data_IF_376810816017
#
_entry.id   IF_376810816017
#
_cell.length_a   1.000
_cell.length_b   1.000
_cell.length_c   1.000
_cell.angle_alpha   90.00
_cell.angle_beta   90.00
_cell.angle_gamma   90.00
#
_symmetry.space_group_name_H-M   'P 1'
#
loop_
_entity.id
_entity.type
_entity.pdbx_description
1 polymer ?
#
# COMPACT_ATOMS: atom_id res chain seq x y z
N UNK A 1 -36.75 -16.22 -26.39
CA UNK A 1 -35.59 -15.03 -26.57
C UNK A 1 -34.34 -15.66 -25.84
N UNK A 2 -33.51 -15.87 -27.22
CA UNK A 2 -32.61 -16.22 -26.99
C UNK A 2 -31.33 -14.79 -26.51
N UNK A 3 -31.06 -14.20 -25.39
CA UNK A 3 -30.29 -13.24 -25.15
C UNK A 3 -28.46 -14.05 -25.18
N UNK A 4 -28.22 -13.78 -26.42
CA UNK A 4 -26.87 -13.52 -26.13
C UNK A 4 -26.22 -12.48 -26.34
N UNK A 5 -25.65 -11.96 -24.99
CA UNK A 5 -25.05 -10.83 -25.10
C UNK A 5 -23.45 -11.37 -24.47
N UNK A 6 -22.77 -11.22 -25.73
CA UNK A 6 -21.16 -11.40 -25.50
C UNK A 6 -21.03 -10.43 -24.16
N UNK A 7 -20.59 -11.17 -23.10
CA UNK A 7 -19.76 -9.98 -22.09
C UNK A 7 -18.44 -9.70 -22.65
N UNK A 8 -17.86 -8.61 -22.09
CA UNK A 8 -16.44 -8.22 -22.40
C UNK A 8 -15.73 -9.07 -21.20
N UNK A 9 -14.51 -9.44 -21.88
CA UNK A 9 -13.28 -10.21 -21.20
C UNK A 9 -12.97 -8.99 -19.84
N UNK A 10 -13.15 -9.74 -18.46
CA UNK A 10 -12.75 -9.15 -17.54
C UNK A 10 -11.26 -8.51 -17.54
N UNK A 11 -10.29 -9.29 -18.45
CA UNK A 11 -9.03 -7.79 -18.46
C UNK A 11 -9.30 -7.27 -20.27
N UNK A 12 -10.14 -6.65 -20.41
CA UNK A 12 -9.72 -5.75 -21.29
C UNK A 12 -9.12 -4.39 -20.91
N UNK A 13 -8.34 -4.15 -22.38
CA UNK A 13 -7.42 -2.87 -22.27
C UNK A 13 -7.38 -2.26 -23.16
N UNK A 14 -7.49 -0.70 -23.03
CA UNK A 14 -7.57 0.08 -24.67
C UNK A 14 -5.88 0.02 -24.95
N UNK A 15 -5.91 0.13 -25.94
CA UNK A 15 -4.33 -0.34 -26.77
C UNK A 15 -4.29 1.09 -27.64
N UNK A 16 -3.23 1.49 -27.52
CA UNK A 16 -3.02 2.24 -28.33
C UNK A 16 -1.03 2.57 -28.91
N UNK A 17 -0.27 3.02 -29.91
CA UNK A 17 1.03 2.96 -29.74
C UNK A 17 1.95 3.46 -28.64
N UNK A 18 2.25 2.20 -28.08
CA UNK A 18 3.22 2.65 -26.77
C UNK A 18 2.00 3.23 -25.18
N UNK A 19 0.89 2.92 -25.43
CA UNK A 19 0.38 2.84 -24.20
C UNK A 19 -0.56 2.20 -24.63
N UNK A 20 -0.80 1.49 -23.06
CA UNK A 20 -2.58 -0.10 -22.56
C UNK A 20 -2.93 0.61 -21.69
N UNK A 21 -3.85 0.91 -21.55
CA UNK A 21 -4.84 1.40 -20.20
C UNK A 21 -5.46 0.49 -19.72
N UNK A 22 -5.68 -0.49 -18.97
CA UNK A 22 -6.42 -1.58 -17.85
C UNK A 22 -7.74 -0.73 -17.83
N UNK A 23 -8.73 -1.50 -18.04
CA UNK A 23 -10.68 -0.71 -17.51
C UNK A 23 -11.10 -1.24 -16.27
N UNK A 24 -11.56 -0.74 -15.58
CA UNK A 24 -11.99 -0.99 -14.24
C UNK A 24 -13.23 -1.99 -14.33
N UNK A 25 -13.51 -2.12 -13.46
CA UNK A 25 -14.32 -3.33 -13.41
C UNK A 25 -16.14 -3.01 -13.90
N UNK A 26 -15.99 -3.66 -15.12
CA UNK A 26 -17.39 -3.08 -15.80
C UNK A 26 -18.83 -3.85 -15.52
N UNK A 27 -19.91 -3.86 -15.23
CA UNK A 27 -21.29 -4.51 -15.41
C UNK A 27 -20.89 -5.10 -16.69
N UNK A 28 -20.78 -4.64 -18.17
CA UNK A 28 -20.18 -5.72 -19.06
C UNK A 28 -19.40 -6.52 -18.86
N UNK A 29 -18.37 -6.51 -18.20
CA UNK A 29 -17.79 -8.05 -17.89
C UNK A 29 -18.06 -9.12 -16.60
N UNK A 30 -19.38 -8.90 -16.81
CA UNK A 30 -20.41 -9.62 -15.84
C UNK A 30 -20.96 -10.61 -16.89
N UNK A 31 -20.57 -12.12 -16.96
CA UNK A 31 -21.70 -13.05 -17.87
C UNK A 31 -23.00 -12.69 -17.57
N UNK A 32 -24.03 -12.72 -18.34
CA UNK A 32 -25.24 -12.60 -17.79
C UNK A 32 -26.16 -13.52 -17.02
N UNK A 33 -25.39 -14.82 -17.17
CA UNK A 33 -26.03 -15.68 -17.25
C UNK A 33 -26.02 -15.69 -15.34
N UNK A 34 -24.61 -14.82 -15.22
CA UNK A 34 -24.43 -14.31 -13.73
C UNK A 34 -25.48 -13.30 -12.78
N UNK A 35 -25.75 -12.79 -13.71
CA UNK A 35 -26.20 -11.46 -13.36
C UNK A 35 -28.29 -12.14 -13.35
N UNK A 36 -28.32 -13.15 -13.87
CA UNK A 36 -29.82 -13.75 -13.46
C UNK A 36 -29.80 -14.87 -12.80
N UNK A 37 -28.52 -15.44 -12.39
CA UNK A 37 -28.40 -16.19 -11.42
C UNK A 37 -28.42 -15.76 -10.05
N UNK A 38 -27.97 -14.17 -10.32
CA UNK A 38 -28.22 -13.54 -8.89
C UNK A 38 -26.77 -13.59 -8.37
N UNK A 39 -25.79 -14.66 -8.83
CA UNK A 39 -24.63 -15.10 -7.87
C UNK A 39 -23.91 -13.73 -8.44
N UNK A 40 -23.05 -13.47 -7.36
CA UNK A 40 -22.02 -12.32 -7.73
C UNK A 40 -21.08 -13.13 -8.34
N UNK A 41 -20.30 -12.46 -9.46
CA UNK A 41 -18.67 -12.40 -9.64
C UNK A 41 -18.10 -12.60 -8.10
N UNK A 42 -17.27 -13.96 -8.22
CA UNK A 42 -16.43 -13.97 -6.84
C UNK A 42 -15.56 -12.33 -6.79
N UNK A 43 -15.57 -11.55 -5.74
CA UNK A 43 -15.51 -10.47 -5.44
C UNK A 43 -13.72 -10.85 -5.49
N UNK A 44 -12.91 -9.61 -6.45
CA UNK A 44 -11.54 -9.07 -6.74
C UNK A 44 -10.86 -9.33 -5.36
N UNK A 45 -9.97 -9.41 -4.27
CA UNK A 45 -9.23 -9.62 -3.05
C UNK A 45 -8.17 -8.72 -3.48
N UNK A 46 -7.92 -7.72 -2.64
CA UNK A 46 -6.51 -7.27 -2.95
C UNK A 46 -5.51 -7.56 -1.61
N UNK A 47 -4.57 -7.04 -1.36
CA UNK A 47 -3.64 -7.17 -0.39
C UNK A 47 -2.78 -5.78 -0.46
N UNK A 48 -2.70 -5.14 0.91
CA UNK A 48 -1.52 -4.27 0.80
C UNK A 48 -0.94 -3.84 1.93
N UNK A 49 0.29 -3.23 2.01
CA UNK A 49 0.84 -3.45 3.44
C UNK A 49 1.73 -1.58 3.31
N UNK A 50 1.07 -0.57 4.42
CA UNK A 50 1.91 0.45 4.23
C UNK A 50 2.76 0.83 5.47
N UNK A 51 3.86 0.40 5.12
CA UNK A 51 5.17 1.29 6.70
C UNK A 51 5.57 2.28 6.86
N UNK A 52 5.48 2.55 8.10
CA UNK A 52 5.78 4.06 8.47
C UNK A 52 7.71 3.68 9.08
N UNK A 53 8.09 4.23 9.22
CA UNK A 53 9.39 4.41 9.82
C UNK A 53 9.60 4.64 11.77
N UNK A 54 10.66 3.88 12.24
CA UNK A 54 10.52 4.85 13.22
C UNK A 54 9.75 4.67 14.46
N UNK A 55 8.61 3.40 14.42
CA UNK A 55 7.33 3.56 15.46
C UNK A 55 6.85 4.19 15.92
N UNK A 56 6.16 4.52 16.73
CA UNK A 56 5.10 5.48 17.35
C UNK A 56 4.86 5.70 18.64
N UNK A 57 4.44 6.98 19.31
CA UNK A 57 4.12 7.16 20.94
C UNK A 57 3.29 6.32 20.80
N UNK A 58 3.55 5.14 21.38
CA UNK A 58 1.99 4.50 21.75
C UNK A 58 1.36 4.51 22.46
N UNK A 59 1.49 5.60 23.39
CA UNK A 59 0.81 6.10 24.49
C UNK A 59 -0.38 7.03 24.17
N UNK A 60 -0.30 7.58 23.03
CA UNK A 60 -1.08 8.51 22.06
C UNK A 60 -1.65 7.46 20.84
N UNK A 61 -1.09 6.56 20.67
CA UNK A 61 -1.54 5.40 19.56
C UNK A 61 -2.44 4.48 20.06
N UNK A 62 -2.66 3.91 20.90
CA UNK A 62 -3.30 3.37 21.58
C UNK A 62 -5.08 3.62 21.67
N UNK A 63 -6.17 3.23 21.33
CA UNK A 63 -7.35 3.62 21.70
C UNK A 63 -7.49 3.58 22.84
N UNK A 64 -8.81 4.15 23.66
CA UNK A 64 -9.13 3.95 25.03
C UNK A 64 -9.75 2.88 24.86
N UNK A 65 -10.05 2.23 26.37
CA UNK A 65 -11.02 1.10 26.42
C UNK A 65 -10.16 -0.03 25.99
N UNK A 66 -11.11 -1.44 26.11
CA UNK A 66 -10.88 -2.91 26.08
C UNK A 66 -10.84 -2.96 24.59
N UNK A 67 -10.53 -4.43 24.32
CA UNK A 67 -10.84 -5.32 23.25
C UNK A 67 -12.62 -5.04 23.12
N UNK A 68 -13.01 -5.09 21.71
CA UNK A 68 -14.55 -4.73 21.60
C UNK A 68 -14.58 -3.83 19.87
N UNK A 69 -15.87 -3.52 19.79
CA UNK A 69 -15.85 -2.14 18.98
C UNK A 69 -15.04 -0.62 18.99
N UNK A 70 -14.96 -0.22 18.04
CA UNK A 70 -13.91 0.85 18.07
C UNK A 70 -14.77 2.21 18.32
N UNK A 71 -15.09 2.32 19.60
CA UNK A 71 -15.89 3.51 19.69
C UNK A 71 -15.10 4.71 19.71
N UNK A 72 -14.03 4.95 19.99
CA UNK A 72 -12.98 6.02 20.08
C UNK A 72 -11.91 5.73 19.54
N UNK A 73 -11.52 7.12 18.29
CA UNK A 73 -9.67 6.65 18.43
C UNK A 73 -8.87 7.85 19.25
N UNK A 74 -7.78 7.22 19.24
CA UNK A 74 -6.66 8.27 19.72
C UNK A 74 -6.25 9.17 18.84
N UNK A 75 -5.49 10.09 19.72
CA UNK A 75 -5.54 11.66 19.43
C UNK A 75 -3.93 11.53 18.13
N UNK A 76 -3.39 10.25 17.82
CA UNK A 76 -2.80 10.11 16.47
C UNK A 76 -3.30 8.89 15.79
N UNK A 77 -4.52 8.47 15.92
CA UNK A 77 -5.25 7.62 14.71
C UNK A 77 -6.52 8.84 14.64
N UNK A 78 -6.62 9.81 15.07
CA UNK A 78 -7.70 10.69 14.77
C UNK A 78 -8.13 10.94 13.69
N UNK A 79 -6.78 11.16 12.52
CA UNK A 79 -7.38 11.25 11.40
C UNK A 79 -8.23 9.90 10.59
N UNK A 80 -8.16 8.93 10.93
CA UNK A 80 -9.46 7.74 10.90
C UNK A 80 -10.78 7.68 10.93
N UNK A 81 -10.98 8.97 11.39
CA UNK A 81 -12.37 9.44 11.69
C UNK A 81 -13.51 8.82 10.70
N UNK A 82 -13.45 9.07 9.12
CA UNK A 82 -13.86 8.92 8.40
C UNK A 82 -14.77 7.97 8.26
N UNK A 83 -13.25 6.60 7.84
CA UNK A 83 -13.31 5.23 8.09
C UNK A 83 -12.96 4.11 9.22
N UNK A 84 -13.26 4.96 10.41
CA UNK A 84 -13.45 4.15 11.70
C UNK A 84 -14.25 3.00 11.49
N UNK A 85 -15.60 2.69 10.94
CA UNK A 85 -15.60 1.64 10.42
C UNK A 85 -15.39 0.33 9.91
N UNK A 86 -14.32 0.68 8.92
CA UNK A 86 -13.67 -0.19 8.02
C UNK A 86 -12.09 -0.48 8.57
N UNK A 87 -11.32 -0.05 9.86
CA UNK A 87 -10.04 -0.09 10.32
C UNK A 87 -10.27 -0.78 11.72
N UNK A 88 -9.27 -1.67 11.79
CA UNK A 88 -9.28 -2.82 13.51
C UNK A 88 -7.46 -2.33 13.52
N UNK A 89 -7.67 -1.59 15.42
CA UNK A 89 -6.56 -1.31 15.94
C UNK A 89 -6.14 -2.64 16.57
N UNK A 90 -4.69 -3.27 16.40
CA UNK A 90 -4.13 -4.54 16.83
C UNK A 90 -3.38 -3.88 17.70
N UNK A 91 -3.12 -4.12 19.17
CA UNK A 91 -2.64 -3.58 20.04
C UNK A 91 -1.79 -4.82 20.92
N UNK A 92 -0.17 -4.58 21.42
CA UNK A 92 0.46 -5.77 22.02
C UNK A 92 0.92 -6.97 20.93
N UNK A 93 1.09 -6.42 19.75
CA UNK A 93 1.90 -7.08 18.58
C UNK A 93 3.13 -7.25 18.78
N UNK A 94 4.13 -8.10 18.86
CA UNK A 94 5.15 -7.93 18.66
C UNK A 94 6.31 -8.95 17.40
N UNK A 95 7.14 -8.45 17.15
CA UNK A 95 8.49 -8.87 16.02
C UNK A 95 9.60 -9.58 17.28
N UNK A 96 9.65 -10.69 17.82
CA UNK A 96 10.34 -11.41 18.11
C UNK A 96 11.63 -11.63 17.63
N UNK A 97 11.44 -12.34 15.76
CA UNK A 97 12.38 -12.25 15.05
C UNK A 97 13.68 -10.89 14.55
N UNK A 98 13.05 -9.63 15.13
CA UNK A 98 13.55 -8.63 14.94
C UNK A 98 14.96 -8.06 15.40
N UNK A 99 14.86 -9.06 16.57
CA UNK A 99 16.02 -8.97 17.85
C UNK A 99 17.03 -10.04 17.63
N UNK A 100 18.53 -9.70 17.53
CA UNK A 100 18.99 -8.41 18.56
C UNK A 100 18.89 -6.80 17.92
N UNK A 101 18.67 -6.76 16.45
CA UNK A 101 19.11 -5.18 15.91
C UNK A 101 18.06 -4.39 15.65
N UNK A 102 17.57 -3.35 15.34
CA UNK A 102 17.12 -2.41 15.42
C UNK A 102 16.30 -1.80 14.25
N UNK A 103 17.00 -0.70 13.53
CA UNK A 103 16.38 -0.11 12.33
C UNK A 103 16.04 -1.00 11.36
N UNK A 104 17.36 -1.54 10.86
CA UNK A 104 17.18 -3.03 9.47
C UNK A 104 16.54 -3.82 9.86
N UNK A 105 16.69 -4.55 11.16
CA UNK A 105 15.85 -5.69 11.62
C UNK A 105 14.35 -5.44 11.99
N UNK A 106 13.77 -4.10 12.26
CA UNK A 106 12.90 -3.40 12.22
C UNK A 106 11.93 -3.79 11.12
N UNK A 107 12.19 -2.79 9.56
CA UNK A 107 12.05 -3.13 8.11
C UNK A 107 11.97 -4.36 7.84
N UNK A 108 13.35 -5.19 7.73
CA UNK A 108 13.16 -6.62 7.35
C UNK A 108 12.06 -7.58 7.75
N UNK A 109 11.44 -7.63 9.25
CA UNK A 109 11.28 -8.64 9.69
C UNK A 109 9.43 -7.93 9.70
N UNK A 110 8.76 -6.92 9.33
CA UNK A 110 7.85 -6.64 9.43
C UNK A 110 7.19 -7.04 8.17
N UNK A 111 7.92 -7.46 7.18
CA UNK A 111 6.54 -8.62 6.33
C UNK A 111 7.08 -10.02 6.03
N UNK A 112 8.46 -10.03 6.84
CA UNK A 112 9.10 -11.72 6.56
C UNK A 112 8.56 -12.32 7.96
N UNK A 113 8.32 -11.07 9.32
CA UNK A 113 8.51 -12.20 10.57
C UNK A 113 9.84 -13.18 11.03
N UNK A 114 10.82 -12.93 9.83
CA UNK A 114 12.29 -13.85 9.73
C UNK A 114 13.16 -13.09 10.33
N UNK A 115 13.92 -13.42 11.15
CA UNK A 115 15.39 -13.29 11.45
C UNK A 115 16.07 -13.25 10.57
N UNK A 116 16.93 -11.82 10.31
CA UNK A 116 17.27 -11.10 8.99
C UNK A 116 18.93 -11.65 10.05
N UNK A 117 19.90 -12.50 8.46
CA UNK A 117 21.31 -12.56 8.74
C UNK A 117 22.15 -11.64 8.95
N UNK A 118 22.62 -11.72 10.39
CA UNK A 118 23.56 -10.72 10.51
C UNK A 118 24.67 -10.80 9.93
N UNK A 119 24.94 -9.91 8.75
CA UNK A 119 25.83 -9.62 7.80
C UNK A 119 25.91 -8.27 7.04
N UNK A 120 27.04 -7.75 6.65
CA UNK A 120 27.00 -6.58 5.56
C UNK A 120 27.33 -6.61 4.12
N UNK A 121 27.94 -8.36 4.14
CA UNK A 121 27.94 -8.33 2.86
C UNK A 121 27.06 -8.73 1.60
N UNK A 122 27.14 -9.23 0.69
CA UNK A 122 26.09 -9.80 -0.29
C UNK A 122 25.34 -10.91 0.37
N UNK A 123 25.98 -11.73 1.18
CA UNK A 123 25.38 -12.94 1.52
C UNK A 123 24.22 -13.04 2.39
N UNK A 124 23.59 -11.96 2.06
CA UNK A 124 22.25 -12.01 3.08
C UNK A 124 21.34 -12.76 2.88
N UNK A 125 20.33 -13.46 3.57
CA UNK A 125 19.04 -13.55 3.87
C UNK A 125 18.55 -13.76 5.19
N UNK A 126 16.97 -13.65 4.55
CA UNK A 126 15.88 -13.24 5.65
C UNK A 126 15.01 -14.58 5.18
N UNK A 127 13.69 -14.17 4.55
CA UNK A 127 12.57 -14.98 4.50
C UNK A 127 11.56 -14.04 3.33
N UNK A 128 11.14 -15.29 2.70
CA UNK A 128 10.06 -14.65 1.33
C UNK A 128 8.88 -13.94 1.88
N UNK A 129 8.70 -12.61 1.49
CA UNK A 129 7.69 -11.79 2.60
C UNK A 129 6.11 -12.12 2.35
N UNK A 130 5.30 -11.67 3.45
CA UNK A 130 3.92 -12.09 3.05
C UNK A 130 3.49 -11.30 1.79
N UNK A 131 3.68 -10.21 1.96
CA UNK A 131 3.02 -9.71 -0.12
C UNK A 131 3.63 -10.81 -1.04
N UNK A 132 4.80 -11.10 -1.28
CA UNK A 132 4.99 -12.08 -1.77
C UNK A 132 5.32 -13.09 -2.22
N UNK A 133 4.47 -13.88 -1.03
CA UNK A 133 3.70 -14.95 -0.76
C UNK A 133 2.57 -14.91 -1.33
N UNK A 134 1.89 -13.85 -1.43
CA UNK A 134 0.26 -13.63 -2.12
C UNK A 134 0.66 -13.10 -3.04
N UNK A 135 1.73 -12.62 -3.90
CA UNK A 135 1.92 -12.32 -5.07
C UNK A 135 1.74 -13.50 -6.16
N UNK A 136 2.65 -14.64 -5.48
CA UNK A 136 3.02 -15.73 -6.56
C UNK A 136 1.64 -16.25 -6.88
N UNK A 137 0.80 -16.29 -5.76
CA UNK A 137 -0.96 -16.58 -5.88
C UNK A 137 -1.62 -16.04 -6.75
N UNK A 138 -1.88 -14.29 -6.14
CA UNK A 138 -2.82 -13.81 -6.56
C UNK A 138 -2.13 -12.99 -8.06
N UNK A 139 -0.89 -12.91 -7.93
CA UNK A 139 -0.43 -12.00 -9.32
C UNK A 139 -0.33 -12.77 -10.72
N UNK A 140 -0.51 -13.81 -10.57
CA UNK A 140 -1.30 -14.32 -11.82
C UNK A 140 -1.89 -14.20 -12.62
N UNK A 141 -2.85 -13.86 -12.01
CA UNK A 141 -4.02 -13.65 -12.98
C UNK A 141 -3.75 -11.93 -13.03
N UNK A 142 -2.74 -10.97 -12.72
CA UNK A 142 -2.64 -9.62 -13.13
C UNK A 142 -1.67 -9.21 -14.27
N UNK A 143 -1.28 -8.17 -14.36
CA UNK A 143 -0.11 -7.60 -15.21
C UNK A 143 0.85 -7.25 -14.33
N UNK A 144 1.04 -7.04 -13.29
CA UNK A 144 1.93 -6.95 -12.29
C UNK A 144 1.83 -7.99 -11.16
N UNK A 145 2.70 -8.61 -10.82
CA UNK A 145 2.34 -9.72 -9.95
C UNK A 145 2.30 -9.14 -8.29
N UNK A 146 2.60 -7.92 -8.32
CA UNK A 146 3.23 -7.01 -7.28
C UNK A 146 3.33 -5.67 -7.52
N UNK A 147 3.45 -4.90 -6.80
CA UNK A 147 4.29 -3.18 -7.30
C UNK A 147 4.13 -2.65 -5.67
N UNK A 148 5.91 -2.28 -5.39
CA UNK A 148 7.05 -2.21 -4.60
C UNK A 148 6.93 -0.53 -4.40
N UNK A 149 6.57 0.23 -3.49
CA UNK A 149 6.53 2.09 -3.43
C UNK A 149 7.13 2.25 -2.37
N UNK A 150 7.96 3.55 -2.61
CA UNK A 150 8.50 3.97 -1.05
C UNK A 150 8.51 5.50 -1.78
N UNK A 151 8.49 6.51 -0.55
CA UNK A 151 8.98 7.60 -0.61
C UNK A 151 10.14 8.49 -1.05
N UNK A 152 11.61 7.61 -0.72
CA UNK A 152 12.71 7.98 -0.47
C UNK A 152 12.64 7.12 -1.43
N UNK A 153 14.38 7.52 -2.43
CA UNK A 153 15.31 6.79 -2.78
C UNK A 153 15.90 5.90 -1.84
N UNK A 154 15.43 4.38 -2.69
CA UNK A 154 16.69 3.32 -1.44
C UNK A 154 18.01 3.01 -2.26
N UNK A 155 18.87 3.11 -1.30
CA UNK A 155 20.02 2.56 -2.14
C UNK A 155 19.80 1.28 -1.00
N UNK A 156 20.85 0.49 -2.01
CA UNK A 156 20.27 -1.50 -1.43
C UNK A 156 21.59 -1.68 -1.05
N UNK A 157 22.81 -1.01 -1.70
CA UNK A 157 24.32 -1.10 -1.24
C UNK A 157 24.73 -0.44 0.02
N UNK A 158 25.75 -1.42 0.31
CA UNK A 158 26.60 -0.52 1.92
C UNK A 158 26.03 -0.92 3.16
N UNK A 159 26.67 -0.49 4.54
CA UNK A 159 26.36 -0.91 5.55
C UNK A 159 25.24 0.18 5.72
N UNK A 160 24.05 -0.07 7.02
CA UNK A 160 23.33 0.40 7.45
C UNK A 160 23.12 0.77 8.86
N UNK A 161 23.47 -0.11 9.51
CA UNK A 161 22.31 0.06 10.76
C UNK A 161 23.26 -1.65 11.44
N UNK A 162 24.17 -1.35 12.45
CA UNK A 162 24.82 -2.37 13.50
C UNK A 162 25.06 -3.75 13.21
N UNK A 163 25.77 -3.73 11.82
CA UNK A 163 26.02 -5.07 11.29
C UNK A 163 25.52 -5.62 9.92
N UNK A 164 24.27 -4.80 10.09
CA UNK A 164 23.28 -5.18 8.98
C UNK A 164 23.23 -4.48 7.10
N UNK A 165 23.51 -5.11 6.30
CA UNK A 165 23.85 -4.42 5.25
C UNK A 165 22.28 -3.66 4.91
N UNK A 166 22.53 -2.56 4.43
CA UNK A 166 21.60 -1.61 4.28
C UNK A 166 20.05 -2.56 2.88
N UNK A 167 20.14 -3.21 2.46
CA UNK A 167 19.52 -4.16 2.06
C UNK A 167 18.10 -4.40 2.79
N UNK A 168 18.58 -5.05 4.43
CA UNK A 168 17.58 -5.50 5.24
C UNK A 168 16.71 -3.85 5.92
N UNK A 169 17.23 -3.26 5.70
CA UNK A 169 16.60 -1.42 6.16
C UNK A 169 15.95 -0.65 5.08
N UNK A 170 16.16 -1.21 3.59
CA UNK A 170 15.57 -0.22 2.57
C UNK A 170 14.75 -1.29 1.72
N UNK A 171 14.47 -2.29 1.88
CA UNK A 171 13.84 -3.48 1.24
C UNK A 171 12.77 -4.32 2.33
N UNK A 172 11.21 -3.13 1.91
CA UNK A 172 10.57 -4.34 2.90
C UNK A 172 9.82 -5.80 2.33
N UNK A 173 9.86 -5.78 0.84
CA UNK A 173 9.54 -6.76 -0.16
C UNK A 173 10.87 -8.04 -0.28
N UNK A 174 10.66 -8.85 -0.38
CA UNK A 174 11.81 -9.88 -0.63
C UNK A 174 10.60 -11.31 -1.12
N UNK A 175 11.03 -11.61 -2.82
CA UNK A 175 10.34 -12.60 -3.27
C UNK A 175 11.10 -13.68 -3.17
N UNK A 176 12.07 -14.79 -2.86
CA UNK A 176 12.58 -15.07 -2.12
C UNK A 176 13.49 -14.74 -0.91
N UNK A 177 14.06 -15.69 -0.03
CA UNK A 177 15.05 -15.93 1.14
C UNK A 177 16.73 -14.76 0.55
N UNK A 178 16.72 -14.86 -0.78
CA UNK A 178 17.54 -13.73 -0.99
C UNK A 178 17.42 -12.74 -1.69
N UNK A 179 16.29 -12.28 -2.74
CA UNK A 179 16.22 -11.77 -3.75
C UNK A 179 15.25 -10.61 -2.79
N UNK A 180 15.93 -9.64 -2.37
CA UNK A 180 15.47 -8.40 -2.32
C UNK A 180 14.16 -7.69 -3.51
N UNK A 181 13.25 -7.41 -3.46
CA UNK A 181 12.48 -6.33 -4.44
C UNK A 181 12.75 -4.59 -4.45
N UNK A 182 13.17 -4.21 -4.81
CA UNK A 182 13.77 -2.48 -4.95
C UNK A 182 12.44 -1.82 -5.26
N UNK A 183 12.11 -0.59 -4.03
CA UNK A 183 11.04 -0.27 -4.20
C UNK A 183 10.96 0.96 -5.34
N UNK A 184 9.81 1.83 -5.97
CA UNK A 184 10.03 2.55 -6.57
C UNK A 184 9.18 3.91 -5.85
N UNK A 185 9.99 5.32 -5.80
CA UNK A 185 9.57 6.01 -5.51
C UNK A 185 9.28 7.79 -6.73
N UNK A 186 9.90 7.04 -7.70
CA UNK A 186 9.17 8.52 -8.61
C UNK A 186 7.68 8.07 -8.93
N UNK A 187 7.09 9.04 -9.11
CA UNK A 187 5.90 8.79 -9.42
C UNK A 187 5.61 8.48 -11.28
N UNK A 188 6.54 9.25 -12.42
CA UNK A 188 6.49 9.18 -13.22
C UNK A 188 6.75 7.64 -13.90
N UNK A 189 7.87 7.15 -12.99
CA UNK A 189 8.21 5.53 -13.32
C UNK A 189 6.60 4.81 -12.80
N UNK A 190 6.33 4.86 -12.10
CA UNK A 190 5.41 4.14 -11.28
C UNK A 190 3.93 4.15 -12.40
N UNK A 191 3.90 5.21 -12.72
CA UNK A 191 2.78 5.65 -14.04
C UNK A 191 3.29 4.99 -15.33
N UNK A 192 4.65 5.08 -15.68
CA UNK A 192 4.68 4.42 -17.02
C UNK A 192 5.28 2.34 -16.58
N UNK A 193 5.15 2.11 -15.33
CA UNK A 193 4.81 0.89 -15.22
C UNK A 193 3.83 0.26 -15.09
N UNK A 194 3.08 0.94 -15.01
CA UNK A 194 1.08 0.75 -14.60
C UNK A 194 0.53 0.80 -16.12
N UNK A 195 0.84 1.97 -16.95
CA UNK A 195 0.29 2.02 -18.52
C UNK A 195 0.87 2.14 -19.68
N UNK A 196 2.62 2.45 -19.25
CA UNK A 196 3.11 1.85 -20.41
C UNK A 196 3.26 1.18 -21.25
N UNK A 197 3.45 0.45 -22.57
CA UNK A 197 3.53 -0.70 -23.20
C UNK A 197 5.34 -0.88 -22.92
N UNK A 198 5.46 -1.92 -22.37
CA UNK A 198 7.04 -2.40 -22.23
C UNK A 198 7.69 -2.52 -23.64
N UNK A 199 8.77 -1.87 -22.82
CA UNK A 199 10.26 -1.41 -23.60
C UNK A 199 11.22 -0.98 -22.81
N UNK A 200 12.57 -0.54 -23.55
CA UNK A 200 13.77 0.25 -22.80
C UNK A 200 12.68 1.57 -22.00
N UNK A 201 13.31 2.13 -20.98
CA UNK A 201 13.42 3.70 -20.35
C UNK A 201 13.52 4.71 -21.26
N UNK A 202 14.38 4.10 -22.37
CA UNK A 202 14.66 5.23 -23.27
C UNK A 202 13.74 5.18 -24.79
N UNK A 203 13.40 4.14 -24.75
CA UNK A 203 12.00 4.10 -25.83
C UNK A 203 11.22 5.06 -25.65
N UNK A 204 10.59 4.94 -24.22
CA UNK A 204 9.64 4.90 -23.42
C UNK A 204 9.64 7.00 -23.26
N UNK A 205 10.56 7.14 -23.05
CA UNK A 205 10.89 8.41 -22.89
C UNK A 205 11.00 9.06 -24.27
N UNK A 206 11.49 8.69 -25.36
CA UNK A 206 11.81 8.87 -26.70
C UNK A 206 9.98 9.19 -27.37
N UNK A 207 9.02 8.32 -26.16
CA UNK A 207 7.27 8.25 -26.88
C UNK A 207 6.75 9.45 -26.23
N UNK A 208 7.18 9.86 -24.86
CA UNK A 208 6.42 10.78 -24.04
C UNK A 208 7.00 11.77 -24.49
N UNK A 209 7.81 12.14 -25.02
CA UNK A 209 8.72 13.89 -25.45
C UNK A 209 8.08 14.17 -26.13
N UNK A 210 7.02 13.89 -26.95
CA UNK A 210 6.13 14.24 -27.90
C UNK A 210 4.83 15.23 -26.97
N UNK A 211 4.35 15.37 -26.09
CA UNK A 211 3.27 16.31 -25.24
C UNK A 211 2.07 15.42 -25.53
N UNK A 212 2.14 14.55 -25.59
CA UNK A 212 0.62 13.79 -25.88
C UNK A 212 0.39 13.18 -25.00
N UNK A 213 -0.72 13.56 -24.17
CA UNK A 213 -1.72 12.67 -23.11
C UNK A 213 -1.72 11.08 -23.56
N UNK A 214 -1.34 10.34 -22.65
CA UNK A 214 -1.33 8.69 -23.02
C UNK A 214 -2.96 8.57 -23.35
N UNK A 215 -3.47 8.86 -22.75
CA UNK A 215 -5.41 9.02 -23.53
C UNK A 215 -5.28 9.27 -24.77
N UNK A 216 -4.37 10.01 -25.28
CA UNK A 216 -5.01 10.64 -26.62
C UNK A 216 -4.43 9.48 -27.58
N UNK A 217 -3.40 8.54 -27.31
CA UNK A 217 -3.15 7.51 -28.01
C UNK A 217 -3.75 5.89 -28.10
N UNK A 218 -4.89 6.01 -27.01
CA UNK A 218 -5.87 5.08 -27.02
C UNK A 218 -7.19 5.59 -27.24
N UNK A 219 -7.48 6.84 -27.70
CA UNK A 219 -8.62 7.77 -28.33
C UNK A 219 -9.73 6.85 -28.86
N UNK A 220 -8.95 6.09 -30.12
CA UNK A 220 -9.95 5.62 -31.04
C UNK A 220 -10.72 3.88 -30.26
N UNK A 221 -10.03 3.92 -29.49
CA UNK A 221 -10.53 2.66 -28.66
C UNK A 221 -11.25 2.85 -27.56
N UNK A 222 -11.30 3.79 -27.38
CA UNK A 222 -11.94 4.74 -25.89
C UNK A 222 -13.68 4.37 -27.17
N UNK A 223 -13.75 5.55 -27.96
CA UNK A 223 -14.41 5.88 -28.88
C UNK A 223 -15.44 4.88 -29.49
N UNK A 224 -14.31 3.87 -29.64
CA UNK A 224 -15.04 2.12 -29.85
C UNK A 224 -15.78 1.59 -29.09
N UNK A 225 -15.46 1.42 -27.66
CA UNK A 225 -15.92 0.40 -26.31
C UNK A 225 -16.92 1.27 -26.00
N UNK A 226 -16.63 2.83 -25.42
CA UNK A 226 -18.30 3.46 -25.47
C UNK A 226 -19.91 2.94 -26.21
N UNK A 227 -19.60 2.65 -27.33
CA UNK A 227 -20.16 2.19 -28.80
C UNK A 227 -21.12 1.26 -27.98
N UNK A 228 -20.11 0.31 -27.24
CA UNK A 228 -20.67 -0.97 -26.65
C UNK A 228 -21.28 -1.61 -25.72
N UNK A 229 -21.06 0.08 -24.86
CA UNK A 229 -21.19 -0.01 -22.87
C UNK A 229 -22.82 0.48 -22.67
N UNK A 230 -23.15 0.18 -21.64
CA UNK A 230 -24.42 0.76 -20.92
C UNK A 230 -23.95 1.96 -20.58
N UNK A 231 -25.03 2.95 -20.29
CA UNK A 231 -25.06 4.10 -19.37
C UNK A 231 -24.14 4.31 -18.42
N UNK A 232 -24.11 3.09 -17.18
CA UNK A 232 -23.50 3.02 -15.85
C UNK A 232 -22.24 2.89 -16.36
N UNK A 233 -21.98 1.91 -17.03
CA UNK A 233 -20.32 1.58 -17.56
C UNK A 233 -19.84 2.18 -18.16
N UNK A 234 -20.33 3.44 -19.24
CA UNK A 234 -19.87 4.52 -19.82
C UNK A 234 -19.61 4.93 -18.88
N UNK A 235 -20.29 5.81 -17.79
CA UNK A 235 -20.08 7.06 -16.84
C UNK A 235 -18.88 5.95 -15.74
N UNK A 236 -18.70 4.86 -15.56
CA UNK A 236 -17.70 4.10 -14.94
C UNK A 236 -16.68 4.48 -15.14
N UNK A 237 -16.56 4.24 -17.02
CA UNK A 237 -15.20 4.28 -17.67
C UNK A 237 -14.60 5.67 -17.61
N UNK A 238 -15.35 6.81 -17.86
CA UNK A 238 -14.84 8.17 -18.41
C UNK A 238 -14.70 8.44 -16.74
N UNK A 239 -15.03 8.38 -15.86
CA UNK A 239 -14.77 8.86 -14.48
C UNK A 239 -13.14 8.57 -13.85
N UNK A 240 -12.99 6.83 -14.73
CA UNK A 240 -11.71 6.64 -14.39
C UNK A 240 -10.67 6.85 -15.42
N UNK A 241 -11.11 7.00 -16.69
CA UNK A 241 -9.99 7.48 -17.25
C UNK A 241 -9.89 9.70 -16.87
N UNK A 242 -10.66 10.25 -16.80
CA UNK A 242 -10.93 11.58 -16.21
C UNK A 242 -9.63 11.98 -15.33
N UNK A 243 -9.78 10.78 -13.93
CA UNK A 243 -8.56 10.15 -12.79
C UNK A 243 -7.27 10.09 -13.66
N UNK A 244 -7.34 8.92 -14.61
CA UNK A 244 -6.06 8.60 -15.21
C UNK A 244 -5.19 10.10 -15.83
N UNK A 245 -6.41 11.00 -16.36
CA UNK A 245 -5.57 12.12 -16.80
C UNK A 245 -5.13 13.40 -15.62
N UNK A 246 -5.78 12.92 -14.97
CA UNK A 246 -5.81 14.17 -13.33
C UNK A 246 -4.36 13.86 -12.77
N UNK A 247 -3.81 12.33 -12.73
CA UNK A 247 -3.14 11.99 -12.03
C UNK A 247 -2.10 12.56 -13.43
N UNK A 248 -1.86 11.88 -14.18
CA UNK A 248 -1.05 12.08 -15.52
C UNK A 248 -0.60 13.74 -15.51
N UNK A 249 -1.36 14.75 -15.55
CA UNK A 249 -1.58 16.18 -15.24
C UNK A 249 -0.42 16.99 -14.41
N UNK A 250 -0.80 16.36 -13.22
CA UNK A 250 -0.06 16.30 -11.70
C UNK A 250 1.46 15.85 -11.53
N UNK A 251 1.94 14.37 -12.46
CA UNK A 251 3.06 14.49 -12.96
C UNK A 251 3.79 15.26 -13.59
N UNK A 252 3.12 15.76 -14.80
CA UNK A 252 3.26 16.86 -15.82
C UNK A 252 3.86 18.25 -14.85
N UNK A 253 3.03 18.48 -13.83
CA UNK A 253 2.92 19.68 -13.80
C UNK A 253 4.38 19.52 -12.10
N UNK A 254 4.36 18.70 -11.75
CA UNK A 254 5.94 18.18 -10.72
C UNK A 254 6.96 18.53 -11.60
N UNK A 255 7.41 17.69 -12.92
CA UNK A 255 8.08 17.87 -13.66
C UNK A 255 8.31 19.32 -14.32
N UNK A 256 7.52 20.20 -14.72
CA UNK A 256 7.88 21.41 -14.98
C UNK A 256 8.43 22.44 -14.21
N UNK A 257 7.71 22.25 -12.73
CA UNK A 257 7.61 22.79 -11.94
C UNK A 257 9.53 22.80 -11.22
N UNK A 258 10.24 21.60 -11.15
CA UNK A 258 11.71 20.91 -11.19
C UNK A 258 12.46 21.74 -12.22
N UNK A 259 12.18 21.71 -13.24
CA UNK A 259 12.78 22.78 -14.89
C UNK A 259 13.28 24.18 -14.40
N UNK A 260 11.80 24.48 -13.90
CA UNK A 260 11.53 26.43 -13.98
C UNK A 260 12.68 26.85 -12.17
N UNK A 261 12.29 25.89 -11.31
CA UNK A 261 13.43 26.68 -10.17
C UNK A 261 13.99 25.15 -9.70
N UNK A 262 15.29 25.13 -10.58
CA UNK A 262 16.19 24.38 -9.95
C UNK A 262 16.68 24.59 -8.37
N UNK A 263 15.86 24.07 -7.40
CA UNK A 263 16.40 23.97 -6.25
C UNK A 263 18.06 23.16 -5.54
N UNK A 264 18.32 23.45 -4.51
CA UNK A 264 19.61 23.26 -4.31
C UNK A 264 19.60 21.56 -3.63
N UNK A 265 18.58 21.05 -3.72
CA UNK A 265 18.49 20.00 -2.89
C UNK A 265 18.64 18.41 -3.65
N UNK A 266 20.50 18.34 -3.34
CA UNK A 266 20.76 16.99 -4.15
C UNK A 266 20.01 15.83 -4.16
N UNK A 267 19.12 15.80 -2.84
CA UNK A 267 18.58 14.32 -2.76
C UNK A 267 17.03 13.78 -3.67
N UNK A 268 16.52 14.93 -4.42
CA UNK A 268 15.24 14.61 -4.96
C UNK A 268 15.13 15.02 -6.41
N UNK A 269 14.93 13.47 -6.92
CA UNK A 269 15.03 13.41 -8.32
C UNK A 269 13.73 14.24 -9.11
N UNK A 270 14.18 14.83 -10.15
CA UNK A 270 13.45 15.24 -10.85
C UNK A 270 11.90 14.98 -11.37
N UNK A 271 11.06 16.05 -11.13
CA UNK A 271 9.64 15.11 -11.74
C UNK A 271 8.93 14.87 -9.92
N UNK A 272 9.75 14.52 -9.18
CA UNK A 272 9.07 14.39 -7.89
C UNK A 272 8.47 15.52 -7.41
N UNK A 273 6.91 15.64 -6.62
CA UNK A 273 6.59 16.87 -6.36
C UNK A 273 7.57 17.14 -4.99
N UNK A 274 7.48 18.17 -5.05
CA UNK A 274 8.44 19.05 -3.72
C UNK A 274 7.63 18.94 -2.07
N UNK A 275 6.68 19.54 -2.22
CA UNK A 275 5.73 18.76 -0.60
C UNK A 275 5.68 17.50 -0.79
N UNK A 276 5.96 17.10 0.88
CA UNK A 276 6.18 15.63 1.19
C UNK A 276 4.58 15.20 0.92
N UNK A 277 3.61 15.80 0.91
CA UNK A 277 2.28 15.47 1.46
C UNK A 277 1.51 15.40 -0.20
N UNK A 278 1.81 16.23 -0.78
CA UNK A 278 1.45 16.13 -2.48
C UNK A 278 2.45 15.09 -3.53
N UNK A 279 3.57 14.89 -3.25
CA UNK A 279 3.84 13.02 -3.22
C UNK A 279 3.70 11.86 -2.69
N UNK A 280 3.41 11.89 -1.74
CA UNK A 280 2.54 11.07 -0.95
C UNK A 280 1.40 10.39 -1.49
N UNK A 281 -0.01 11.59 -1.50
CA UNK A 281 -0.88 12.03 -2.19
C UNK A 281 -1.14 11.00 -3.35
N UNK A 282 -0.33 12.07 -4.11
CA UNK A 282 0.06 11.19 -5.88
C UNK A 282 0.54 9.83 -6.01
N UNK A 283 1.16 9.19 -4.91
CA UNK A 283 1.67 7.75 -4.99
C UNK A 283 0.61 6.70 -4.33
N UNK A 284 -0.37 7.81 -3.52
CA UNK A 284 -1.73 6.76 -3.17
C UNK A 284 -2.42 6.94 -4.16
N UNK A 285 -2.57 7.97 -5.01
CA UNK A 285 -3.57 7.78 -6.31
C UNK A 285 -3.43 6.54 -6.89
N UNK A 286 -1.94 6.76 -7.63
CA UNK A 286 -1.58 5.51 -8.47
C UNK A 286 -1.59 4.25 -7.91
N UNK A 287 -1.82 4.37 -6.61
CA UNK A 287 -1.97 2.88 -6.19
C UNK A 287 -3.68 2.48 -6.32
N UNK A 288 -4.84 3.62 -6.19
CA UNK A 288 -5.93 3.50 -6.31
C UNK A 288 -6.04 2.72 -7.65
N UNK A 289 -5.42 3.91 -8.85
CA UNK A 289 -6.08 3.55 -10.15
C UNK A 289 -4.82 2.14 -10.30
N UNK A 290 -4.01 1.68 -9.69
CA UNK A 290 -3.57 0.16 -9.91
C UNK A 290 -4.38 -0.53 -9.65
N UNK A 291 -5.04 -0.35 -8.60
CA UNK A 291 -6.15 -1.58 -7.98
C UNK A 291 -7.27 -1.47 -8.50
N UNK A 292 -8.19 -0.21 -8.82
CA UNK A 292 -9.21 -0.13 -9.98
C UNK A 292 -9.21 -0.51 -11.12
N UNK A 293 -7.54 -0.57 -12.16
CA UNK A 293 -7.43 -1.48 -13.13
C UNK A 293 -7.30 -2.83 -13.43
N UNK A 294 -7.27 -3.41 -11.92
CA UNK A 294 -6.70 -4.86 -11.81
C UNK A 294 -5.68 -4.97 -12.32
N UNK A 295 -4.51 -4.18 -12.37
CA UNK A 295 -3.15 -3.92 -12.78
C UNK A 295 -2.28 -4.72 -11.92
N UNK A 296 -2.78 -4.88 -10.94
CA UNK A 296 -2.05 -5.68 -9.66
C UNK A 296 -2.69 -5.90 -8.60
N UNK A 297 -3.37 -6.74 -7.65
CA UNK A 297 -3.57 -7.16 -6.62
C UNK A 297 -2.84 -7.04 -5.34
N UNK A 298 -1.60 -6.70 -5.37
CA UNK A 298 -0.80 -6.94 -4.20
C UNK A 298 0.45 -5.77 -4.32
N UNK A 299 -0.01 -4.63 -3.12
CA UNK A 299 1.09 -3.38 -3.43
C UNK A 299 1.32 -3.32 -1.81
N UNK A 300 2.96 -2.81 -1.82
CA UNK A 300 3.92 -2.44 -0.56
C UNK A 300 3.95 -0.73 -0.68
N UNK A 301 4.03 -0.24 0.30
CA UNK A 301 4.35 0.92 0.53
C UNK A 301 5.22 1.67 1.31
N UNK A 302 6.51 1.90 1.59
CA UNK A 302 7.09 2.69 2.55
C UNK A 302 6.96 4.15 2.73
N UNK A 303 6.03 4.99 3.40
CA UNK A 303 5.72 6.38 3.48
C UNK A 303 7.24 7.28 4.12
N UNK A 304 8.28 6.42 4.46
CA UNK A 304 9.53 6.60 4.90
C UNK A 304 10.63 5.66 5.32
N UNK A 305 11.80 5.89 4.96
CA UNK A 305 12.76 4.68 4.95
C UNK A 305 13.10 4.63 6.83
N UNK A 306 13.30 3.67 6.93
CA UNK A 306 14.07 3.68 8.62
C UNK A 306 15.34 4.43 8.68
N UNK A 307 15.69 5.31 10.01
CA UNK A 307 16.74 6.24 9.63
C UNK A 307 16.25 7.32 8.89
N UNK A 308 15.36 7.74 8.92
CA UNK A 308 15.33 8.51 7.50
C UNK A 308 15.47 10.16 8.26
N UNK A 309 16.17 11.15 7.61
CA UNK A 309 16.78 12.36 8.34
C UNK A 309 15.45 13.95 7.55
N UNK A 310 14.34 13.06 6.66
CA UNK A 310 13.32 13.72 6.60
C UNK A 310 12.71 14.51 7.62
N UNK A 311 12.64 15.82 7.14
CA UNK A 311 11.46 17.21 8.08
C UNK A 311 10.47 17.45 7.32
N UNK A 312 9.61 17.58 8.17
CA UNK A 312 7.86 17.86 7.70
C UNK A 312 7.73 19.64 8.43
N UNK A 313 7.83 20.24 7.81
CA UNK A 313 7.49 22.03 7.86
C UNK A 313 6.27 21.91 7.64
N UNK A 314 5.87 21.20 6.59
CA UNK A 314 4.05 21.62 6.57
C UNK A 314 3.28 21.70 8.10
N UNK A 315 3.88 20.36 8.64
CA UNK A 315 3.39 20.53 10.26
C UNK A 315 4.19 20.54 11.18
N UNK A 316 4.75 22.09 10.74
CA UNK A 316 5.49 22.70 11.63
C UNK A 316 6.67 21.73 12.49
N UNK A 317 7.41 20.66 12.09
CA UNK A 317 8.18 19.78 12.12
C UNK A 317 9.40 20.14 11.30
N UNK A 318 10.76 20.64 11.95
CA UNK A 318 11.86 21.49 11.03
C UNK A 318 13.07 20.27 11.40
N UNK A 319 12.49 19.67 12.24
CA UNK A 319 13.85 18.71 12.89
C UNK A 319 13.53 17.44 12.05
N UNK A 320 14.85 16.63 12.24
CA UNK A 320 14.89 15.36 10.97
C UNK A 320 14.23 14.40 11.56
N UNK A 321 13.30 13.48 10.92
CA UNK A 321 12.91 12.51 11.68
C UNK A 321 13.70 11.74 12.74
N UNK A 322 14.81 10.69 12.65
CA UNK A 322 15.29 9.94 13.23
C UNK A 322 15.95 10.33 13.97
N UNK A 323 16.46 11.60 14.20
CA UNK A 323 17.29 12.16 15.63
C UNK A 323 16.12 12.45 16.41
N UNK A 324 15.15 12.90 15.87
CA UNK A 324 13.77 13.32 16.90
C UNK A 324 13.13 12.17 17.43
N UNK A 325 13.16 11.27 16.72
CA UNK A 325 12.89 9.68 17.45
C UNK A 325 13.65 9.37 18.38
N UNK A 326 14.73 9.11 18.68
CA UNK A 326 15.59 9.52 20.09
C UNK A 326 15.26 10.44 20.75
N UNK A 327 14.34 10.47 21.10
CA UNK A 327 13.68 11.38 22.22
C UNK A 327 14.19 11.56 23.62
N UNK A 328 14.93 10.40 24.27
CA UNK A 328 14.80 10.67 25.85
C UNK A 328 14.17 10.52 26.67
N UNK A 329 12.71 10.92 26.31
CA UNK A 329 11.96 11.29 27.42
C UNK A 329 11.71 12.65 27.22
N UNK A 330 12.46 13.65 26.58
CA UNK A 330 12.21 14.79 25.94
C UNK A 330 10.59 15.12 25.84
N UNK A 331 9.84 15.78 26.25
CA UNK A 331 8.51 16.35 26.08
C UNK A 331 7.92 16.79 24.75
N UNK A 332 9.07 17.81 24.03
CA UNK A 332 8.76 18.56 22.82
C UNK A 332 9.05 17.31 22.09
N UNK A 333 10.01 16.54 22.04
CA UNK A 333 10.41 15.91 21.16
C UNK A 333 9.92 14.51 20.88
N UNK A 334 8.78 14.18 21.90
CA UNK A 334 7.66 13.49 22.20
C UNK A 334 6.31 14.04 21.58
N UNK A 335 6.28 15.11 21.52
CA UNK A 335 5.42 15.91 20.64
C UNK A 335 5.27 15.73 19.37
N UNK A 336 6.58 15.97 18.61
CA UNK A 336 7.21 16.31 17.29
C UNK A 336 6.85 14.64 16.69
N UNK A 337 6.75 13.53 17.29
CA UNK A 337 6.96 12.40 17.13
C UNK A 337 5.29 11.92 16.74
N UNK A 338 4.97 12.14 17.80
CA UNK A 338 3.18 11.94 17.71
C UNK A 338 2.68 13.16 17.00
N UNK A 339 3.68 14.43 16.29
CA UNK A 339 2.75 14.84 15.04
C UNK A 339 3.21 14.30 13.50
N UNK A 340 4.27 13.68 13.39
CA UNK A 340 4.42 12.94 12.59
C UNK A 340 3.74 12.02 12.14
N UNK A 341 3.66 10.73 13.46
CA UNK A 341 2.30 9.61 13.49
C UNK A 341 1.40 9.77 12.83
N UNK A 342 0.87 11.20 13.27
CA UNK A 342 -0.74 11.60 13.13
C UNK A 342 -0.62 11.92 11.27
N UNK A 343 0.54 12.75 10.95
CA UNK A 343 0.23 13.10 9.54
C UNK A 343 0.78 12.23 8.88
N UNK A 344 1.62 11.17 8.91
CA UNK A 344 1.09 9.60 8.34
C UNK A 344 -0.32 9.30 8.06
N UNK A 345 -0.49 9.10 9.62
CA UNK A 345 -2.11 8.36 9.74
C UNK A 345 -2.35 9.14 8.37
N UNK A 346 -2.52 10.11 8.54
CA UNK A 346 -3.67 11.52 7.79
C UNK A 346 -3.57 11.14 6.19
N UNK A 347 -2.45 10.52 5.50
CA UNK A 347 -2.02 10.09 4.52
C UNK A 347 -2.88 9.03 4.24
N UNK A 348 -2.61 8.10 5.02
CA UNK A 348 -2.84 6.72 4.81
C UNK A 348 -4.60 6.95 5.17
N UNK A 349 -5.65 7.65 5.92
CA UNK A 349 -6.39 7.93 5.82
C UNK A 349 -7.30 8.72 4.49
N UNK A 350 -6.46 9.24 3.69
CA UNK A 350 -6.74 9.90 2.61
C UNK A 350 -7.16 8.87 1.55
N UNK A 351 -6.03 7.81 1.83
CA UNK A 351 -5.92 6.59 0.59
C UNK A 351 -7.06 6.00 0.97
N UNK A 352 -7.34 5.60 2.03
CA UNK A 352 -8.45 4.96 2.38
C UNK A 352 -9.78 5.69 2.09
N UNK A 353 -9.99 7.10 2.48
CA UNK A 353 -11.20 7.30 1.76
C UNK A 353 -11.56 7.34 0.12
N UNK A 354 -10.27 7.47 -0.72
CA UNK A 354 -10.69 6.97 -2.33
C UNK A 354 -10.73 5.68 -2.47
N UNK A 355 -10.31 4.82 -1.60
CA UNK A 355 -10.89 3.28 -1.97
C UNK A 355 -12.22 3.06 -1.37
N UNK A 356 -12.62 3.44 -0.70
CA UNK A 356 -14.09 3.78 0.40
C UNK A 356 -14.94 4.67 -1.07
N UNK A 357 -14.26 5.49 -2.22
CA UNK A 357 -15.37 6.35 -3.03
C UNK A 357 -15.42 5.51 -4.50
N UNK A 358 -14.62 4.36 -4.75
CA UNK A 358 -14.66 3.49 -5.87
C UNK A 358 -15.45 2.45 -5.53
N UNK A 359 -16.92 2.68 -6.17
CA UNK A 359 -17.85 1.60 -5.95
C UNK A 359 -17.01 0.07 -6.61
N UNK A 360 -17.49 -1.05 -6.16
CA UNK A 360 -17.21 -2.33 -6.99
C UNK A 360 -18.17 -3.67 -6.31
N UNK A 361 -18.66 -4.09 -7.36
CA UNK A 361 -19.89 -4.78 -7.01
C UNK A 361 -20.56 -4.61 -5.87
N UNK A 362 -21.23 -5.23 -4.96
CA UNK A 362 -22.47 -4.68 -4.14
C UNK A 362 -21.79 -3.94 -2.80
N UNK A 363 -20.32 -3.06 -3.33
CA UNK A 363 -19.77 -2.74 -2.03
C UNK A 363 -18.37 -1.63 -2.85
N UNK A 364 -17.49 -1.21 -1.88
CA UNK A 364 -16.48 -0.23 -2.85
C UNK A 364 -15.19 -1.13 -3.23
N UNK A 365 -13.93 -0.65 -3.36
CA UNK A 365 -12.69 -0.84 -3.42
C UNK A 365 -12.11 -1.40 -1.84
N UNK A 366 -12.48 -0.32 -0.82
CA UNK A 366 -11.75 -0.85 0.18
C UNK A 366 -12.53 -1.72 0.72
N UNK A 367 -13.99 -1.88 0.68
CA UNK A 367 -14.42 -3.57 1.38
C UNK A 367 -13.93 -5.01 0.72
N UNK A 368 -13.28 -4.78 -0.47
CA UNK A 368 -12.75 -5.95 -1.06
C UNK A 368 -11.29 -6.02 -1.42
N UNK A 369 -10.08 -4.41 -0.66
CA UNK A 369 -9.21 -4.66 0.05
C UNK A 369 -8.80 -5.27 1.38
N UNK A 370 -7.35 -5.28 1.37
CA UNK A 370 -7.44 -5.85 3.19
C UNK A 370 -5.83 -4.86 3.18
N UNK A 371 -5.70 -4.21 4.01
CA UNK A 371 -4.42 -3.31 3.95
C UNK A 371 -3.80 -3.36 5.55
N UNK A 372 -2.42 -3.24 5.48
CA UNK A 372 -1.98 -3.62 7.14
C UNK A 372 -1.17 -2.15 7.25
N UNK A 373 -0.90 -1.14 8.21
CA UNK A 373 -0.44 0.17 8.25
C UNK A 373 0.24 -0.20 9.84
N UNK A 374 1.29 0.42 9.59
CA UNK A 374 2.19 0.21 10.83
C UNK A 374 3.74 0.17 10.65
N UNK A 375 4.32 -0.12 11.44
CA UNK A 375 5.72 -0.28 11.72
C UNK A 375 6.18 -1.48 12.52
N UNK A 376 7.22 -1.85 12.20
CA UNK A 376 8.50 -3.00 12.77
C UNK A 376 8.84 -2.98 14.37
N UNK A 377 8.76 -1.12 15.20
CA UNK A 377 8.94 -0.90 15.78
C UNK A 377 8.14 -0.40 16.32
N UNK A 378 7.77 -0.54 17.75
CA UNK A 378 7.05 0.32 19.03
C UNK A 378 7.81 1.53 19.56
N UNK A 379 8.70 1.40 20.40
CA UNK A 379 8.99 2.65 21.17
C UNK A 379 9.98 2.94 20.55
N UNK A 380 10.27 4.02 19.30
CA UNK A 380 11.65 4.44 18.92
C UNK A 380 12.73 4.68 19.76
N UNK A 381 12.61 5.37 20.76
CA UNK A 381 13.55 5.55 21.85
C UNK A 381 14.10 4.01 22.02
N UNK A 382 13.84 3.69 22.40
CA UNK A 382 14.47 2.33 22.80
C UNK A 382 14.35 0.75 22.11
N UNK A 383 14.42 1.30 20.89
CA UNK A 383 14.17 0.14 19.47
C UNK A 383 13.58 -0.92 19.51
N UNK A 384 12.43 -0.96 20.75
CA UNK A 384 11.51 -2.43 21.01
C UNK A 384 10.70 -2.82 19.58
N UNK A 385 10.72 -4.09 19.81
CA UNK A 385 9.35 -5.05 18.79
C UNK A 385 8.42 -5.09 19.08
N UNK A 386 7.69 -4.21 20.49
CA UNK A 386 6.72 -5.12 21.15
C UNK A 386 5.77 -3.71 21.14
N UNK A 387 4.88 -4.18 21.42
CA UNK A 387 3.50 -3.52 21.31
C UNK A 387 3.54 -2.51 19.76
N UNK A 388 3.68 -2.96 19.05
CA UNK A 388 3.88 -2.04 17.41
C UNK A 388 2.35 -1.62 17.11
N UNK A 389 2.47 -0.80 16.60
CA UNK A 389 1.64 0.24 15.72
C UNK A 389 1.15 -0.30 15.22
N UNK A 390 -0.37 -0.79 15.12
CA UNK A 390 -0.76 -1.76 14.09
C UNK A 390 -1.93 -1.62 13.66
N UNK A 391 -2.52 -0.88 12.21
CA UNK A 391 -3.81 -0.89 11.68
C UNK A 391 -4.06 -1.81 10.73
N UNK A 392 -5.14 -2.37 10.70
CA UNK A 392 -5.55 -3.34 9.38
C UNK A 392 -7.56 -2.73 9.25
N UNK A 393 -6.78 -2.04 7.63
CA UNK A 393 -8.19 -1.55 6.79
C UNK A 393 -9.11 -2.42 6.26
N UNK A 394 -9.84 -2.47 5.86
CA UNK A 394 -10.57 -3.15 4.74
C UNK A 394 -11.26 -4.19 5.28
N UNK A 395 -12.31 -4.80 4.20
CA UNK A 395 -12.63 -6.56 4.46
C UNK A 395 -12.80 -7.20 3.41
N UNK A 396 -11.85 -7.84 3.00
CA UNK A 396 -11.16 -8.37 2.04
C UNK A 396 -12.84 -9.42 1.66
N UNK A 397 -13.65 -8.58 1.04
CA UNK A 397 -15.24 -9.19 0.37
C UNK A 397 -15.50 -9.43 1.69
N UNK A 398 -16.03 -9.25 2.45
CA UNK A 398 -16.54 -9.36 3.71
C UNK A 398 -15.72 -10.67 4.42
N UNK A 399 -14.67 -10.87 4.36
CA UNK A 399 -13.88 -11.72 5.19
C UNK A 399 -13.37 -11.65 6.32
N UNK A 400 -13.23 -10.39 6.41
CA UNK A 400 -12.69 -9.57 7.69
C UNK A 400 -13.63 -8.55 8.49
N UNK A 401 -14.08 -8.73 9.90
CA UNK A 401 -14.67 -7.38 10.59
C UNK A 401 -14.05 -6.84 10.74
N UNK A 402 -14.38 -5.42 10.34
CA UNK A 402 -13.79 -4.34 10.74
C UNK A 402 -14.22 -3.81 11.70
N UNK A 403 -13.91 -2.04 12.01
CA UNK A 403 -14.65 -1.21 13.72
C UNK A 403 -14.65 -1.51 14.57
N UNK A 404 -13.23 -2.31 15.11
CA UNK A 404 -12.62 -2.69 16.40
C UNK A 404 -11.22 -2.65 16.70
N UNK A 405 -11.24 -2.62 18.04
CA UNK A 405 -9.82 -2.96 19.33
C UNK A 405 -9.83 -4.20 19.40
N UNK A 406 -8.54 -5.18 19.04
CA UNK A 406 -8.21 -5.86 19.07
C UNK A 406 -7.10 -6.03 20.36
N UNK A 407 -7.39 -6.29 21.60
CA UNK A 407 -6.02 -5.78 22.48
C UNK A 407 -5.42 -6.96 23.11
N UNK A 408 -4.57 -7.13 23.12
CA UNK A 408 -3.49 -8.74 23.52
C UNK A 408 -3.53 -8.57 24.68
N UNK A 409 -3.28 -9.33 26.13
CA UNK A 409 -3.15 -9.60 27.02
C UNK A 409 -1.35 -9.89 27.23
N UNK A 410 -0.94 -10.94 26.46
CA UNK A 410 0.39 -10.81 26.06
C UNK A 410 0.68 -10.79 25.22
N UNK A 411 2.22 -10.13 24.09
CA UNK A 411 2.42 -9.89 23.38
C UNK A 411 2.17 -11.24 22.63
N UNK A 412 1.48 -10.76 21.20
CA UNK A 412 1.36 -11.82 20.39
C UNK A 412 2.17 -11.73 18.90
N UNK A 413 2.44 -12.69 18.30
CA UNK A 413 3.49 -12.93 17.01
C UNK A 413 2.78 -11.66 16.20
N UNK A 414 3.05 -10.62 15.02
CA UNK A 414 3.16 -10.07 14.02
C UNK A 414 2.49 -11.25 12.76
N UNK A 415 3.00 -12.04 12.89
CA UNK A 415 3.03 -13.05 12.17
C UNK A 415 1.72 -13.83 11.93
N UNK A 416 1.16 -14.08 12.81
CA UNK A 416 -0.40 -14.65 13.50
C UNK A 416 -1.17 -13.53 12.29
N UNK A 417 -0.59 -12.36 12.56
CA UNK A 417 -1.57 -11.57 11.25
C UNK A 417 -1.66 -11.63 9.88
N UNK A 418 -0.16 -11.68 9.62
CA UNK A 418 0.18 -12.18 8.28
C UNK A 418 -0.65 -13.24 7.59
N UNK A 419 -0.53 -14.60 8.96
CA UNK A 419 -1.07 -15.70 8.25
C UNK A 419 -2.75 -15.48 7.92
N UNK A 420 -3.37 -14.85 9.07
CA UNK A 420 -4.76 -14.37 8.95
C UNK A 420 -4.94 -13.75 7.63
N UNK A 421 -4.22 -12.20 7.26
CA UNK A 421 -4.03 -11.65 6.43
C UNK A 421 -4.54 -12.81 4.65
N UNK A 422 -3.52 -13.59 4.53
CA UNK A 422 -2.87 -14.01 3.47
C UNK A 422 -4.45 -14.92 3.52
N UNK A 423 -4.98 -15.99 4.47
CA UNK A 423 -5.81 -16.28 4.65
C UNK A 423 -7.42 -15.94 3.93
N UNK A 424 -7.84 -14.77 4.04
CA UNK A 424 -8.41 -13.73 4.28
C UNK A 424 -8.72 -13.56 3.06
N UNK A 425 -7.33 -12.87 2.16
CA UNK A 425 -7.33 -12.64 0.87
C UNK A 425 -7.11 -14.58 -0.25
N UNK A 426 -7.23 -15.53 0.60
CA UNK A 426 -7.28 -16.96 -0.08
C UNK A 426 -6.42 -17.63 -0.43
N UNK A 427 -5.23 -17.12 0.00
CA UNK A 427 -3.67 -17.89 0.15
C UNK A 427 -3.79 -18.77 1.23
N UNK A 428 -3.48 -20.12 1.41
CA UNK A 428 -3.73 -20.82 1.94
C UNK A 428 -2.34 -21.26 2.80
N UNK A 429 -1.84 -21.11 3.82
CA UNK A 429 -1.01 -21.73 4.56
C UNK A 429 -1.02 -22.22 5.81
N UNK A 430 -0.54 -23.10 6.28
CA UNK A 430 -1.06 -23.80 7.60
C UNK A 430 -0.02 -22.89 8.82
N UNK A 431 1.14 -22.25 9.10
CA UNK A 431 1.79 -20.99 9.33
C UNK A 431 2.90 -20.55 8.37
N UNK A 432 3.06 -19.54 9.44
CA UNK A 432 4.21 -18.48 8.62
C UNK A 432 5.28 -18.25 9.48
N UNK A 433 6.52 -18.41 8.99
CA UNK A 433 7.61 -17.63 10.59
C UNK A 433 7.11 -18.39 11.49
N UNK A 434 7.16 -17.21 12.72
CA UNK A 434 6.87 -17.79 14.25
C UNK A 434 5.45 -17.68 14.31
N UNK A 435 4.53 -17.52 13.57
CA UNK A 435 3.12 -18.21 13.97
C UNK A 435 2.89 -19.33 14.23
N UNK A 436 1.85 -18.44 15.54
CA UNK A 436 1.49 -20.05 16.29
C UNK A 436 0.16 -19.72 16.24
N UNK A 437 -1.27 -19.61 14.92
CA UNK A 437 -2.20 -19.50 14.78
C UNK A 437 -2.60 -18.49 14.03
N UNK A 438 -4.01 -18.47 13.72
CA UNK A 438 -4.61 -17.34 12.85
C UNK A 438 -5.31 -16.28 14.12
N UNK A 439 -5.77 -15.24 13.91
CA UNK A 439 -6.44 -14.56 14.76
C UNK A 439 -8.12 -14.53 14.14
N UNK A 440 -8.46 -15.58 14.90
CA UNK A 440 -10.13 -15.85 14.90
C UNK A 440 -10.93 -15.00 14.84
N UNK A 441 -10.47 -13.79 15.62
CA UNK A 441 -11.53 -12.36 16.32
C UNK A 441 -11.32 -11.78 14.73
N UNK A 442 -10.11 -11.52 14.29
CA UNK A 442 -10.15 -10.77 12.72
C UNK A 442 -11.82 -11.15 11.81
N UNK A 443 -11.90 -12.51 12.03
CA UNK A 443 -12.83 -12.89 10.91
C UNK A 443 -14.32 -12.41 11.23
N UNK A 444 -15.06 -12.17 9.74
CA UNK A 444 -16.61 -12.14 9.95
C UNK A 444 -17.32 -13.61 10.86
N UNK A 445 -18.53 -13.54 11.27
CA UNK A 445 -19.13 -14.84 11.89
C UNK A 445 -19.33 -15.58 10.45
N UNK A 446 -18.71 -16.47 10.58
CA UNK A 446 -19.16 -17.33 9.64
C UNK A 446 -20.90 -17.62 9.54
N UNK A 447 -21.70 -17.10 9.47
CA UNK A 447 -23.66 -17.56 9.20
C UNK A 447 -23.94 -16.29 9.16
N UNK A 448 -24.08 -15.19 8.73
CA UNK A 448 -25.50 -14.17 8.23
C UNK A 448 -24.86 -13.35 6.65
N UNK A 449 -24.46 -14.28 5.90
CA UNK A 449 -24.92 -13.76 4.51
C UNK A 449 -26.12 -14.56 3.93
N UNK A 450 -26.93 -13.93 3.86
CA UNK A 450 -28.70 -14.14 3.28
C UNK A 450 -28.23 -13.52 2.37
#
# INVERSE_FOLDING_TARGET
MIISKKSLPRRTFLRGVGATVALPLLDAMVPSMTALAQTPAAPVRRLGFVYIPMGSDISRWTPPGESGALTALSSTLSPLEPVMKHVTILSNMELRNAYPGTHATSNAAFLSAAKAKWTESSDYYLGTTVDQIAAQQMGQETQLPSLELSMDLMEVVGQCDNGYACVYQNNLSWSSPTTPLPSEAHPRVVFERLFGEGGSSADRRKALGKRASLLDWVREDIARLQKQLGSADRSKMTEYLDTVREVERRIEKAEAQTFDNPLPDLDRPVGVPAAYEDHAKLMFDLQVLALQGDITRVITFQLARETSNRSYPEIGVADPHHPTSHHGGDPEKVAKIAKINQFHVSLFAYFLEKLKAVPEGNGTLLDNALYLYGSGMGNPNIHNHVDLPIVVAGGAAGRVRAGRHIKYSEPAPLANLHLTMLDAVGVRLESFQDSTGKIDTLYSPVGLAG
#
